data_IF_870834844064
#
_entry.id   IF_870834844064
#
_cell.length_a   1.000
_cell.length_b   1.000
_cell.length_c   1.000
_cell.angle_alpha   90.00
_cell.angle_beta   90.00
_cell.angle_gamma   90.00
#
_symmetry.space_group_name_H-M   'P 1'
#
loop_
_entity.id
_entity.type
_entity.pdbx_description
1 polymer ?
#
# COMPACT_ATOMS: atom_id res chain seq x y z
N UNK A 1 -11.83 -48.70 -56.77
CA UNK A 1 -12.36 -47.58 -55.71
C UNK A 1 -11.37 -46.96 -55.09
N UNK A 2 -10.55 -46.46 -55.51
CA UNK A 2 -9.13 -45.91 -54.75
C UNK A 2 -9.92 -44.81 -53.75
N UNK A 3 -9.63 -45.51 -52.26
CA UNK A 3 -9.74 -44.55 -51.03
C UNK A 3 -8.57 -43.48 -50.58
N UNK A 4 -8.62 -41.92 -50.86
CA UNK A 4 -7.75 -41.26 -50.88
C UNK A 4 -7.57 -41.10 -49.64
N UNK A 5 -6.33 -41.30 -48.63
CA UNK A 5 -5.49 -41.17 -47.64
C UNK A 5 -5.05 -39.81 -47.24
N UNK A 6 -6.65 -38.95 -47.31
CA UNK A 6 -5.83 -37.51 -46.85
C UNK A 6 -5.95 -37.23 -45.00
N UNK A 7 -5.33 -38.00 -44.73
CA UNK A 7 -4.37 -37.88 -43.18
C UNK A 7 -3.33 -37.19 -42.67
N UNK A 8 -2.64 -36.91 -43.15
CA UNK A 8 -1.26 -36.34 -42.79
C UNK A 8 -1.21 -34.93 -43.03
N UNK A 9 -2.66 -34.19 -43.41
CA UNK A 9 -2.19 -32.54 -43.24
C UNK A 9 -2.91 -32.03 -41.87
N UNK A 10 -4.33 -32.96 -41.89
CA UNK A 10 -4.95 -32.49 -40.91
C UNK A 10 -4.20 -32.16 -39.87
N UNK A 11 -3.43 -33.35 -38.79
CA UNK A 11 -2.49 -33.45 -37.73
C UNK A 11 -2.20 -32.24 -37.51
N UNK A 12 -1.18 -32.05 -38.61
CA UNK A 12 0.08 -31.05 -38.86
C UNK A 12 -0.92 -29.48 -38.59
N UNK A 13 -1.41 -29.37 -39.13
CA UNK A 13 -2.33 -27.84 -39.32
C UNK A 13 -3.20 -27.87 -37.55
N UNK A 14 -3.80 -28.99 -36.67
CA UNK A 14 -3.89 -28.73 -36.13
C UNK A 14 -3.42 -28.54 -34.44
N UNK A 15 -1.75 -29.20 -35.04
CA UNK A 15 -0.84 -29.04 -34.32
C UNK A 15 -0.58 -27.89 -34.34
N UNK A 16 -0.55 -26.95 -35.28
CA UNK A 16 -0.15 -25.79 -35.26
C UNK A 16 -0.84 -24.56 -34.81
N UNK A 17 -2.05 -24.94 -34.46
CA UNK A 17 -2.64 -23.93 -34.25
C UNK A 17 -3.30 -23.92 -32.41
N UNK A 18 -3.29 -25.52 -31.85
CA UNK A 18 -2.46 -25.87 -30.74
C UNK A 18 -1.25 -25.36 -30.31
N UNK A 19 -0.15 -24.83 -30.61
CA UNK A 19 0.86 -24.34 -30.66
C UNK A 19 1.20 -22.80 -30.73
N UNK A 20 -0.09 -22.31 -31.61
CA UNK A 20 0.02 -20.68 -31.77
C UNK A 20 -1.12 -20.44 -30.38
N UNK A 21 -2.19 -21.50 -30.31
CA UNK A 21 -3.16 -21.01 -29.04
C UNK A 21 -2.49 -21.01 -27.58
N UNK A 22 -1.29 -21.94 -27.72
CA UNK A 22 -0.49 -22.29 -26.41
C UNK A 22 0.30 -21.06 -26.23
N UNK A 23 0.82 -20.50 -27.00
CA UNK A 23 1.80 -19.18 -27.01
C UNK A 23 1.20 -18.01 -26.93
N UNK A 24 -0.13 -18.10 -27.43
CA UNK A 24 -0.88 -16.55 -27.22
C UNK A 24 -1.31 -16.55 -25.61
N UNK A 25 -2.03 -17.69 -24.70
CA UNK A 25 -1.84 -18.09 -23.65
C UNK A 25 -0.93 -17.21 -22.81
N UNK A 26 0.62 -17.82 -23.26
CA UNK A 26 1.70 -17.69 -21.93
C UNK A 26 2.29 -15.90 -22.26
N UNK A 27 2.36 -15.95 -23.39
CA UNK A 27 2.35 -14.22 -23.65
C UNK A 27 1.73 -13.33 -23.14
N UNK A 28 0.00 -14.09 -23.04
CA UNK A 28 -0.87 -12.89 -22.33
C UNK A 28 -0.73 -12.78 -20.90
N UNK A 29 -0.28 -14.00 -20.18
CA UNK A 29 0.10 -14.71 -18.92
C UNK A 29 1.12 -13.72 -17.97
N UNK A 30 2.67 -14.01 -18.67
CA UNK A 30 3.54 -13.17 -18.97
C UNK A 30 3.39 -11.78 -18.73
N UNK A 31 2.63 -10.99 -20.02
CA UNK A 31 2.55 -9.55 -19.78
C UNK A 31 1.44 -9.25 -18.41
N UNK A 32 0.93 -10.04 -18.13
CA UNK A 32 -0.23 -10.14 -16.73
C UNK A 32 0.67 -9.70 -15.62
N UNK A 33 1.49 -10.70 -15.39
CA UNK A 33 2.42 -11.30 -14.38
C UNK A 33 3.63 -9.85 -14.11
N UNK A 34 3.68 -9.58 -15.65
CA UNK A 34 5.02 -8.58 -15.38
C UNK A 34 4.11 -6.97 -14.73
N UNK A 35 3.14 -7.21 -15.47
CA UNK A 35 2.04 -6.21 -15.03
C UNK A 35 2.26 -6.28 -13.63
N UNK A 36 1.92 -7.40 -12.67
CA UNK A 36 1.53 -7.46 -11.39
C UNK A 36 2.80 -7.33 -10.42
N UNK A 37 3.99 -7.49 -10.68
CA UNK A 37 5.14 -7.85 -10.30
C UNK A 37 5.52 -5.78 -9.93
N UNK A 38 5.54 -5.54 -11.52
CA UNK A 38 6.01 -4.22 -11.71
C UNK A 38 5.01 -2.76 -10.80
N UNK A 39 3.77 -3.31 -10.73
CA UNK A 39 3.08 -2.60 -9.60
C UNK A 39 3.21 -2.77 -7.92
N UNK A 40 4.14 -4.06 -7.39
CA UNK A 40 4.66 -4.42 -6.30
C UNK A 40 5.89 -3.42 -6.17
N UNK A 41 7.06 -3.51 -6.87
CA UNK A 41 8.27 -2.76 -6.55
C UNK A 41 7.68 -0.93 -6.39
N UNK A 42 6.94 -0.82 -6.83
CA UNK A 42 6.13 0.76 -6.93
C UNK A 42 5.18 1.08 -5.78
N UNK A 43 4.93 0.26 -4.97
CA UNK A 43 4.61 0.53 -3.44
C UNK A 43 5.20 1.43 -2.52
N UNK A 44 4.87 2.38 -1.89
CA UNK A 44 5.79 2.74 -0.71
C UNK A 44 5.64 1.42 0.63
N UNK A 45 6.97 2.25 1.12
CA UNK A 45 6.91 1.17 2.49
C UNK A 45 7.14 2.46 3.54
N UNK A 46 5.91 2.49 4.74
CA UNK A 46 6.31 3.38 5.41
C UNK A 46 6.78 2.60 6.64
N UNK A 47 7.49 3.13 7.66
CA UNK A 47 7.80 2.60 8.79
C UNK A 47 7.70 3.52 9.77
N UNK A 48 7.28 3.33 11.06
CA UNK A 48 7.64 4.20 12.52
C UNK A 48 9.12 4.20 12.96
N UNK A 49 9.32 5.60 13.25
CA UNK A 49 11.11 5.56 13.86
C UNK A 49 10.24 6.40 15.13
N UNK A 50 10.43 5.37 16.15
CA UNK A 50 10.52 5.58 17.70
C UNK A 50 8.84 5.41 18.06
N UNK A 51 8.85 5.39 19.17
CA UNK A 51 6.85 5.40 19.32
C UNK A 51 5.86 6.87 19.12
N UNK A 52 4.98 6.58 18.72
CA UNK A 52 4.12 7.77 18.27
C UNK A 52 3.41 8.20 20.35
N UNK A 53 3.08 9.71 19.92
CA UNK A 53 2.85 9.64 20.92
C UNK A 53 1.65 11.04 21.21
N UNK A 54 0.61 10.93 22.02
CA UNK A 54 -0.44 11.99 21.95
C UNK A 54 -0.75 12.68 23.06
N UNK A 55 -0.07 13.75 22.96
CA UNK A 55 0.00 14.96 24.03
C UNK A 55 -1.06 15.61 23.94
N UNK A 56 -1.88 16.33 25.32
CA UNK A 56 -2.51 17.13 25.70
C UNK A 56 -4.03 16.52 25.82
N UNK A 57 -4.12 15.30 26.43
CA UNK A 57 -5.27 14.02 26.38
C UNK A 57 -6.17 15.16 27.01
N UNK A 58 -6.00 16.06 28.24
CA UNK A 58 -6.80 17.04 28.72
C UNK A 58 -7.32 17.90 28.05
N UNK A 59 -7.28 18.21 26.82
CA UNK A 59 -8.08 18.63 25.86
C UNK A 59 -8.98 18.29 25.13
N UNK A 60 -9.92 19.00 24.74
CA UNK A 60 -10.64 18.43 23.60
C UNK A 60 -10.27 18.44 22.24
N UNK A 61 -8.95 18.77 22.41
CA UNK A 61 -7.73 18.62 20.72
C UNK A 61 -6.94 18.08 20.94
N UNK A 62 -6.66 16.61 21.69
CA UNK A 62 -4.78 16.51 22.26
C UNK A 62 -4.54 16.10 20.30
N UNK A 63 -2.91 16.58 20.35
CA UNK A 63 -2.28 16.06 18.89
C UNK A 63 -1.33 15.23 19.00
N UNK A 64 -1.45 14.22 17.86
CA UNK A 64 -0.64 13.03 17.88
C UNK A 64 0.73 13.56 16.82
N UNK A 65 2.22 13.10 17.51
CA UNK A 65 2.93 13.09 17.02
C UNK A 65 3.89 12.01 16.68
N UNK A 66 4.23 11.60 15.44
CA UNK A 66 4.19 10.31 14.80
C UNK A 66 5.63 10.47 13.72
N UNK A 67 6.66 10.08 14.27
CA UNK A 67 7.83 9.95 13.07
C UNK A 67 7.71 8.72 12.06
N UNK A 68 7.46 8.63 11.20
CA UNK A 68 7.41 8.33 9.93
C UNK A 68 8.54 8.37 8.91
N UNK A 69 9.01 7.14 8.37
CA UNK A 69 10.00 7.31 7.41
C UNK A 69 9.51 6.35 5.90
N UNK A 70 9.76 6.75 5.07
CA UNK A 70 9.69 5.84 3.17
C UNK A 70 10.80 5.14 3.46
N UNK A 71 10.56 4.23 3.35
CA UNK A 71 12.21 2.86 2.77
C UNK A 71 11.70 2.63 1.85
N UNK A 72 10.67 2.26 1.20
CA UNK A 72 10.31 2.19 -0.33
C UNK A 72 10.48 2.79 -1.19
N UNK A 73 10.31 2.11 -2.31
CA UNK A 73 11.30 3.08 -3.74
C UNK A 73 10.32 4.08 -4.78
N UNK A 74 9.06 4.57 -4.16
CA UNK A 74 8.33 5.22 -4.29
C UNK A 74 7.91 6.37 -3.25
N UNK A 75 7.52 7.67 -3.80
CA UNK A 75 6.83 9.01 -3.13
C UNK A 75 5.87 8.44 -2.26
N UNK A 76 6.05 8.58 -0.86
CA UNK A 76 4.13 8.25 -0.01
C UNK A 76 3.70 9.68 0.09
N UNK A 77 2.21 9.62 -0.34
CA UNK A 77 1.66 10.49 0.09
C UNK A 77 0.65 10.58 1.15
N UNK A 78 0.51 10.74 2.43
CA UNK A 78 -0.19 10.94 3.38
C UNK A 78 -1.37 11.46 3.47
N UNK A 79 -2.65 11.11 2.80
CA UNK A 79 -3.88 11.57 2.87
C UNK A 79 -4.58 11.36 3.75
N UNK A 80 -4.51 10.50 4.89
CA UNK A 80 -5.70 10.18 5.66
C UNK A 80 -4.82 9.38 7.14
N UNK A 81 -5.53 9.43 8.16
CA UNK A 81 -4.56 8.87 9.75
C UNK A 81 -6.16 9.03 10.37
N UNK A 82 -5.96 7.55 10.47
CA UNK A 82 -6.94 7.07 11.91
C UNK A 82 -6.37 7.09 12.76
N UNK A 83 -7.24 7.78 14.39
CA UNK A 83 -6.65 7.36 15.95
C UNK A 83 -7.86 6.77 15.99
N UNK A 84 -7.90 5.95 16.93
CA UNK A 84 -9.48 5.26 17.65
C UNK A 84 -10.38 5.25 16.57
N UNK A 85 -10.49 4.59 15.66
CA UNK A 85 -11.45 4.61 14.82
C UNK A 85 -11.72 5.93 14.19
N UNK A 86 -11.80 7.15 14.61
CA UNK A 86 -11.68 8.26 13.84
C UNK A 86 -10.84 8.46 13.06
N UNK A 87 -11.32 9.75 11.85
CA UNK A 87 -10.36 9.79 10.77
C UNK A 87 -9.93 11.02 10.16
N UNK A 88 -8.93 11.14 10.61
CA UNK A 88 -8.33 12.44 10.25
C UNK A 88 -7.56 12.56 9.11
N UNK A 89 -6.55 14.30 9.19
CA UNK A 89 -6.52 14.73 7.70
C UNK A 89 -5.62 15.50 7.61
N UNK A 90 -4.04 15.43 7.42
CA UNK A 90 -3.23 16.36 7.36
C UNK A 90 -3.75 17.73 6.86
N UNK A 91 -3.39 18.91 7.61
CA UNK A 91 -3.74 19.72 6.84
C UNK A 91 -3.14 20.79 5.13
N UNK A 92 -1.68 19.95 5.47
CA UNK A 92 -1.25 20.52 3.71
C UNK A 92 -0.98 19.16 2.88
N UNK A 93 -1.47 17.74 3.20
CA UNK A 93 -0.95 16.59 2.81
C UNK A 93 0.77 16.33 3.52
N UNK A 94 0.93 15.12 3.56
CA UNK A 94 2.51 15.02 4.44
C UNK A 94 3.10 14.12 3.45
N UNK A 95 4.43 14.28 2.70
CA UNK A 95 4.81 13.50 1.49
C UNK A 95 5.67 13.27 1.98
N UNK A 96 6.25 11.79 2.04
CA UNK A 96 7.83 11.17 2.27
C UNK A 96 8.10 10.67 0.85
N UNK A 97 9.38 11.22 0.82
CA UNK A 97 10.30 11.14 -0.03
C UNK A 97 11.24 9.60 -0.23
N UNK A 98 11.21 8.61 -1.00
CA UNK A 98 12.00 7.63 -0.84
C UNK A 98 13.59 7.57 -0.42
N UNK A 99 13.97 6.64 0.72
CA UNK A 99 15.35 6.84 0.82
C UNK A 99 15.32 8.47 1.86
N UNK A 100 14.63 8.91 2.01
CA UNK A 100 14.30 10.34 3.06
C UNK A 100 15.09 10.32 4.23
N UNK A 101 15.24 11.05 5.23
CA UNK A 101 14.71 11.75 6.32
C UNK A 101 13.22 10.72 7.31
N UNK A 102 13.59 10.35 8.50
CA UNK A 102 11.97 10.46 9.13
C UNK A 102 11.79 11.56 9.09
N UNK A 103 10.59 11.98 8.94
CA UNK A 103 9.86 13.28 9.06
C UNK A 103 8.58 12.54 10.35
N UNK A 104 8.65 14.13 11.20
CA UNK A 104 7.37 13.83 12.13
C UNK A 104 6.75 14.80 11.90
N UNK A 105 5.09 14.03 11.77
CA UNK A 105 4.05 14.29 11.53
C UNK A 105 3.18 14.92 12.37
N UNK A 106 2.63 15.98 13.05
CA UNK A 106 1.95 16.67 13.75
C UNK A 106 0.35 16.60 13.28
N UNK A 107 -0.67 15.85 13.99
CA UNK A 107 -1.71 16.13 13.62
C UNK A 107 -2.74 16.52 14.88
N UNK A 108 -3.73 17.28 14.75
CA UNK A 108 -4.17 18.12 15.72
C UNK A 108 -5.79 17.10 15.82
N UNK A 109 -5.82 16.38 16.80
CA UNK A 109 -7.39 15.27 16.91
C UNK A 109 -8.30 16.14 17.18
N UNK A 110 -9.35 16.99 16.53
CA UNK A 110 -10.13 17.96 16.79
C UNK A 110 -11.65 16.62 17.47
N UNK A 111 -12.00 16.76 18.60
CA UNK A 111 -13.25 16.35 19.23
C UNK A 111 -12.90 14.94 19.91
N UNK A 112 -11.78 14.31 20.19
CA UNK A 112 -11.52 13.30 20.58
C UNK A 112 -10.68 13.21 21.99
N UNK A 113 -11.55 12.73 22.86
CA UNK A 113 -11.25 12.14 24.34
C UNK A 113 -10.44 11.31 24.45
N UNK A 114 -9.25 11.20 25.21
CA UNK A 114 -8.47 10.11 25.39
C UNK A 114 -7.70 10.19 26.91
N UNK A 115 -7.67 8.90 27.78
CA UNK A 115 -7.46 8.68 28.98
C UNK A 115 -5.60 9.00 28.69
N UNK A 116 -5.24 9.96 29.69
CA UNK A 116 -4.05 9.66 29.97
C UNK A 116 -3.00 8.11 30.45
N UNK A 117 -2.31 8.31 29.78
CA UNK A 117 -1.34 6.47 29.87
C UNK A 117 -2.60 5.61 29.29
N UNK A 118 -3.41 5.70 28.23
CA UNK A 118 -3.61 4.79 27.51
C UNK A 118 -2.84 4.32 25.65
N UNK A 119 -3.12 3.64 25.55
CA UNK A 119 -2.49 2.94 24.48
C UNK A 119 -4.04 3.14 23.17
N UNK A 120 -3.54 3.62 22.21
CA UNK A 120 -4.31 3.90 21.11
C UNK A 120 -4.34 3.46 19.68
N UNK A 121 -5.14 2.88 18.67
CA UNK A 121 -4.43 2.55 17.59
C UNK A 121 -4.19 3.82 16.57
N UNK A 122 -3.67 3.87 15.96
CA UNK A 122 -3.12 4.87 14.83
C UNK A 122 -3.04 4.01 13.64
N UNK A 123 -3.34 4.60 12.29
CA UNK A 123 -3.77 3.96 10.74
C UNK A 123 -3.24 5.18 9.83
N UNK A 124 -2.20 5.17 9.63
CA UNK A 124 -1.32 6.34 8.59
C UNK A 124 -1.73 5.52 6.98
N UNK A 125 -2.71 6.08 6.47
CA UNK A 125 -2.63 5.80 5.21
C UNK A 125 -1.94 6.44 4.08
N UNK A 126 -1.71 6.20 2.79
CA UNK A 126 -0.74 6.71 2.23
C UNK A 126 -1.02 5.81 0.48
N UNK A 127 -2.66 6.14 0.20
CA UNK A 127 -3.13 5.52 -0.95
C UNK A 127 -3.12 4.14 -0.95
N UNK A 128 -2.50 2.94 -1.43
CA UNK A 128 -2.52 1.73 -1.43
C UNK A 128 -1.57 1.19 -0.17
N UNK A 129 -0.87 1.64 0.74
CA UNK A 129 -0.06 1.17 1.46
C UNK A 129 -1.10 1.91 2.93
N UNK A 130 -0.70 1.09 4.21
CA UNK A 130 -1.07 1.57 5.53
C UNK A 130 -0.34 1.18 6.18
N UNK A 131 0.10 1.81 7.45
CA UNK A 131 0.54 1.83 8.62
C UNK A 131 -0.13 1.46 9.51
N UNK A 132 0.02 0.68 10.64
CA UNK A 132 -0.69 0.54 11.36
C UNK A 132 0.43 0.66 12.76
N UNK A 133 0.40 1.13 13.89
CA UNK A 133 1.07 1.71 14.80
C UNK A 133 0.06 2.00 16.35
N UNK A 134 0.38 1.92 17.39
CA UNK A 134 0.38 2.30 18.65
C UNK A 134 0.74 3.27 19.12
N UNK A 135 -0.01 4.56 19.60
CA UNK A 135 0.24 5.78 20.17
C UNK A 135 -0.26 5.46 21.69
N UNK A 136 1.30 6.23 22.55
CA UNK A 136 0.81 6.25 23.97
C UNK A 136 0.37 7.63 24.33
N UNK A 137 -0.61 7.49 25.60
CA UNK A 137 -1.48 9.09 25.45
C UNK A 137 -0.79 9.77 26.53
N UNK A 138 -0.20 10.76 26.33
CA UNK A 138 0.66 11.67 27.29
C UNK A 138 0.00 12.79 27.89
N UNK A 139 -0.05 13.35 29.00
CA UNK A 139 -0.58 14.17 29.66
C UNK A 139 -0.68 16.12 29.06
#
# INVERSE_FOLDING_TARGET
MAKHAKKGVSQSLEAIILVVVALSIVAVYAGWAFGVFGRAVNTPILTVVGTPVIQGASSNNPTLYITIKNTGAVTANITTIYVNNQVFTPKNGFVLIPAGSAETLVLLLSNLRLNVGSQVSVVVSAGQTSLSTIAIVES
#
